data_IF_021265635480
#
_entry.id   IF_021265635480
#
_cell.length_a   1.000
_cell.length_b   1.000
_cell.length_c   1.000
_cell.angle_alpha   90.00
_cell.angle_beta   90.00
_cell.angle_gamma   90.00
#
_symmetry.space_group_name_H-M   'P 1'
#
loop_
_entity.id
_entity.type
_entity.pdbx_description
1 polymer ?
#
# COMPACT_ATOMS: atom_id res chain seq x y z
N UNK A 1 -6.34 12.57 -6.81
CA UNK A 1 -7.43 12.81 -5.88
C UNK A 1 -6.23 12.78 -4.06
N UNK A 2 -6.72 13.50 -3.56
CA UNK A 2 -6.20 13.53 -2.07
C UNK A 2 -7.54 13.49 -1.06
N UNK A 3 -7.30 13.31 0.15
CA UNK A 3 -8.09 12.95 1.19
C UNK A 3 -9.29 13.95 1.48
N UNK A 4 -9.03 15.68 1.26
CA UNK A 4 -10.13 16.26 0.86
C UNK A 4 -10.67 15.93 -0.01
N UNK A 5 -10.47 15.50 -1.22
CA UNK A 5 -11.41 15.82 -2.53
C UNK A 5 -12.51 14.09 -1.95
N UNK A 6 -11.84 13.04 -1.16
CA UNK A 6 -12.74 12.21 -0.70
C UNK A 6 -13.94 12.62 0.35
N UNK A 7 -13.42 13.42 0.72
CA UNK A 7 -14.60 13.90 2.01
C UNK A 7 -15.65 14.83 1.23
N UNK A 8 -14.85 15.51 0.07
CA UNK A 8 -16.21 16.45 -0.40
C UNK A 8 -16.83 15.77 -1.40
N UNK A 9 -16.52 14.59 -1.95
CA UNK A 9 -17.45 13.19 -2.28
C UNK A 9 -18.16 12.53 -1.95
N UNK A 10 -17.58 12.00 -0.27
CA UNK A 10 -18.70 11.73 0.58
C UNK A 10 -20.06 12.57 1.11
N UNK A 11 -19.37 13.69 1.55
CA UNK A 11 -20.32 15.32 1.79
C UNK A 11 -21.02 15.07 0.53
N UNK A 12 -21.11 15.43 -0.78
CA UNK A 12 -21.98 15.55 -1.46
C UNK A 12 -22.72 14.48 -1.75
N UNK A 13 -22.38 13.30 -1.77
CA UNK A 13 -23.09 11.74 -1.67
C UNK A 13 -24.28 11.95 -0.59
N UNK A 14 -23.81 11.97 1.03
CA UNK A 14 -24.62 12.72 2.24
C UNK A 14 -25.38 13.61 1.66
N UNK A 15 -25.58 14.69 0.86
CA UNK A 15 -26.06 16.10 1.11
C UNK A 15 -27.32 15.52 -0.42
N UNK A 16 -26.83 14.38 -1.28
CA UNK A 16 -27.78 13.82 -2.10
C UNK A 16 -28.88 13.40 -1.60
N UNK A 17 -28.70 11.92 -0.72
CA UNK A 17 -29.90 11.58 -0.08
C UNK A 17 -31.08 12.46 0.86
N UNK A 18 -30.27 13.29 1.68
CA UNK A 18 -31.06 14.18 2.36
C UNK A 18 -32.09 15.50 1.53
N UNK A 19 -31.18 15.76 0.73
CA UNK A 19 -32.29 16.29 -1.25
C UNK A 19 -33.32 15.66 -1.24
N UNK A 20 -32.71 14.56 -1.74
CA UNK A 20 -34.20 13.41 -1.73
C UNK A 20 -35.05 13.01 -0.96
N UNK A 21 -34.77 13.61 0.51
CA UNK A 21 -36.16 13.36 1.28
C UNK A 21 -35.92 12.15 2.67
N UNK A 22 -34.56 11.63 2.56
CA UNK A 22 -34.15 10.98 3.88
C UNK A 22 -33.83 11.90 4.96
N UNK A 23 -33.95 11.34 6.44
CA UNK A 23 -33.54 11.77 7.06
C UNK A 23 -32.78 10.83 7.75
N UNK A 24 -31.60 11.40 8.59
CA UNK A 24 -30.69 10.70 9.14
C UNK A 24 -31.23 9.91 10.15
N UNK A 25 -31.19 8.79 10.23
CA UNK A 25 -30.89 7.56 11.47
C UNK A 25 -30.18 7.45 12.29
N UNK A 26 -29.94 7.64 13.44
CA UNK A 26 -29.03 7.72 14.57
C UNK A 26 -29.35 6.29 15.11
N UNK A 27 -30.25 5.65 15.03
CA UNK A 27 -30.68 4.21 16.08
C UNK A 27 -29.95 3.59 15.39
N UNK A 28 -29.07 3.53 14.97
CA UNK A 28 -28.10 2.20 14.07
C UNK A 28 -27.24 2.52 15.13
N UNK A 29 -26.35 1.15 14.73
CA UNK A 29 -25.13 0.18 15.99
C UNK A 29 -23.83 1.54 15.84
N UNK A 30 -23.37 1.93 16.57
CA UNK A 30 -22.40 2.73 16.60
C UNK A 30 -21.11 1.91 15.81
N UNK A 31 -19.85 2.36 14.68
CA UNK A 31 -19.26 2.20 13.96
C UNK A 31 -18.65 0.98 14.10
N UNK A 32 -18.38 0.36 13.17
CA UNK A 32 -17.65 -0.58 13.38
C UNK A 32 -15.65 -0.58 12.68
N UNK A 33 -15.38 -1.61 13.36
CA UNK A 33 -13.08 -1.74 12.69
C UNK A 33 -13.08 -1.48 11.16
N UNK A 34 -12.44 -0.36 10.96
CA UNK A 34 -12.46 -0.50 9.17
C UNK A 34 -13.52 0.94 8.84
N UNK A 35 -14.37 1.47 9.89
CA UNK A 35 -14.98 2.36 8.98
C UNK A 35 -14.84 4.14 9.07
N UNK A 36 -14.52 4.25 8.49
CA UNK A 36 -13.90 5.86 8.54
C UNK A 36 -14.98 6.49 8.47
N UNK A 37 -16.16 6.10 7.90
CA UNK A 37 -17.49 7.25 8.28
C UNK A 37 -18.52 6.44 7.67
N UNK A 38 -19.59 6.34 8.65
CA UNK A 38 -20.75 6.01 7.88
C UNK A 38 -22.40 7.26 8.31
N UNK A 39 -23.11 7.09 7.61
CA UNK A 39 -24.55 7.80 8.12
C UNK A 39 -25.42 7.13 6.94
N UNK A 40 -26.41 6.72 7.85
CA UNK A 40 -27.81 5.54 8.00
C UNK A 40 -29.09 6.74 8.23
N UNK A 41 -29.33 6.40 7.00
CA UNK A 41 -30.83 7.44 6.74
C UNK A 41 -31.79 6.85 6.16
N UNK A 42 -33.01 7.29 6.54
CA UNK A 42 -34.32 6.32 6.36
C UNK A 42 -35.49 7.70 5.94
N UNK A 43 -36.41 6.34 5.10
CA UNK A 43 -37.55 7.55 4.24
C UNK A 43 -37.98 6.36 4.70
N UNK A 44 -39.61 6.55 4.89
CA UNK A 44 -40.32 5.39 5.70
C UNK A 44 -39.90 4.06 6.32
N UNK A 45 -40.02 3.29 5.83
CA UNK A 45 -39.19 1.99 5.90
C UNK A 45 -38.25 1.49 5.67
N UNK A 46 -37.75 2.05 4.15
CA UNK A 46 -36.09 2.36 3.37
C UNK A 46 -35.28 2.36 4.62
N UNK A 47 -34.20 2.07 4.28
CA UNK A 47 -32.80 2.51 5.38
C UNK A 47 -31.77 2.02 4.25
N UNK A 48 -30.94 3.29 4.04
CA UNK A 48 -30.14 3.65 2.95
C UNK A 48 -28.31 3.97 3.81
N UNK A 49 -27.37 3.02 3.96
CA UNK A 49 -26.36 2.79 4.53
C UNK A 49 -25.28 3.66 3.57
N UNK A 50 -24.71 4.84 3.35
CA UNK A 50 -23.77 5.72 3.09
C UNK A 50 -22.71 5.60 4.00
N UNK A 51 -21.28 4.85 3.54
CA UNK A 51 -20.22 4.67 4.09
C UNK A 51 -18.97 4.65 3.40
N UNK A 52 -17.79 5.15 3.93
CA UNK A 52 -16.30 5.43 3.88
C UNK A 52 -15.71 4.61 4.98
N UNK A 53 -14.35 3.31 3.74
CA UNK A 53 -13.97 2.64 4.68
C UNK A 53 -12.70 2.15 4.31
N UNK A 54 -11.38 1.82 5.02
CA UNK A 54 -10.25 2.02 4.76
C UNK A 54 -10.06 0.13 4.35
N UNK A 55 -9.74 -0.43 3.31
CA UNK A 55 -9.54 -1.70 3.35
C UNK A 55 -8.22 -2.19 2.36
N UNK A 56 -8.04 -3.58 2.52
CA UNK A 56 -7.34 -4.14 1.26
C UNK A 56 -7.80 -5.01 0.56
N UNK A 57 -7.60 -4.96 -0.47
CA UNK A 57 -7.92 -6.31 -1.41
C UNK A 57 -7.14 -6.57 -2.72
N UNK A 58 -7.61 -7.52 -3.51
CA UNK A 58 -7.16 -8.18 -4.11
C UNK A 58 -7.45 -8.03 -5.91
N UNK A 59 -6.94 -7.54 -6.79
CA UNK A 59 -7.76 -7.24 -8.14
C UNK A 59 -6.47 -6.99 -8.97
N UNK A 60 -7.03 -8.11 -10.15
CA UNK A 60 -6.26 -8.42 -11.26
C UNK A 60 -5.23 -9.23 -10.51
N UNK A 61 -4.83 -10.09 -9.67
CA UNK A 61 -3.66 -10.56 -8.84
C UNK A 61 -2.58 -9.44 -8.23
N UNK A 62 -3.33 -8.53 -8.37
CA UNK A 62 -2.51 -7.24 -7.11
C UNK A 62 -2.96 -6.87 -6.24
N UNK A 63 -2.18 -7.31 -5.07
CA UNK A 63 -2.33 -6.52 -4.15
C UNK A 63 -2.58 -5.35 -3.68
N UNK A 64 -3.88 -4.27 -3.22
CA UNK A 64 -4.30 -3.11 -3.48
C UNK A 64 -5.10 -2.72 -1.93
N UNK A 65 -4.52 -1.11 -1.24
CA UNK A 65 -4.68 -0.48 -0.28
C UNK A 65 -6.00 0.25 -0.80
N UNK A 66 -7.07 0.55 -0.55
CA UNK A 66 -8.17 1.70 -1.08
C UNK A 66 -8.97 1.71 -0.12
N UNK A 67 -9.66 3.17 -0.24
CA UNK A 67 -10.76 3.89 0.45
C UNK A 67 -11.96 3.11 -0.36
N UNK A 68 -12.78 2.63 0.33
CA UNK A 68 -14.28 2.81 -0.69
C UNK A 68 -15.18 3.43 -0.17
N UNK A 69 -16.29 4.11 -1.51
CA UNK A 69 -17.46 4.71 -0.35
C UNK A 69 -18.50 3.59 -1.06
N UNK A 70 -18.81 2.94 -0.54
CA UNK A 70 -19.99 2.29 -0.62
C UNK A 70 -21.48 3.18 -0.05
N UNK A 71 -22.52 2.92 -0.98
CA UNK A 71 -24.27 3.06 -0.80
C UNK A 71 -24.72 2.17 -0.95
N UNK A 72 -25.40 1.46 0.12
CA UNK A 72 -26.28 -0.07 0.60
C UNK A 72 -27.71 0.36 0.75
N UNK A 73 -28.46 -0.81 0.64
CA UNK A 73 -29.94 -0.86 0.63
C UNK A 73 -29.81 -1.80 2.14
N UNK A 74 -30.26 -1.39 3.27
CA UNK A 74 -30.43 -2.57 4.31
C UNK A 74 -31.88 -3.30 3.38
N UNK A 75 -32.13 -4.44 3.58
CA UNK A 75 -33.04 -5.70 3.04
C UNK A 75 -33.51 -6.38 4.43
N UNK A 76 -32.69 -6.53 5.81
CA UNK A 76 -32.88 -7.09 6.96
C UNK A 76 -34.01 -6.47 7.44
N UNK A 77 -34.82 -6.61 8.00
CA UNK A 77 -36.35 -6.06 8.81
C UNK A 77 -35.58 -5.47 9.86
N UNK A 78 -35.51 -4.15 10.41
CA UNK A 78 -34.92 -3.76 11.45
C UNK A 78 -36.29 -3.57 12.63
N UNK A 79 -35.98 -3.88 13.83
CA UNK A 79 -37.07 -2.99 15.04
C UNK A 79 -36.72 -1.63 14.86
N UNK A 80 -38.00 -1.22 14.95
CA UNK A 80 -37.26 0.63 15.49
C UNK A 80 -37.07 0.50 16.95
N UNK A 81 -35.91 0.63 17.12
CA UNK A 81 -35.16 1.16 17.96
C UNK A 81 -35.77 2.42 18.83
N UNK A 82 -36.05 2.45 20.01
CA UNK A 82 -36.39 3.58 20.75
C UNK A 82 -35.34 4.57 21.44
N UNK A 83 -35.35 5.86 21.41
CA UNK A 83 -34.57 6.76 22.08
C UNK A 83 -34.66 5.64 23.47
N UNK A 84 -33.23 5.45 24.01
CA UNK A 84 -32.61 4.64 25.16
C UNK A 84 -32.52 2.97 25.31
N UNK A 85 -32.93 2.22 23.73
CA UNK A 85 -32.50 1.17 23.59
C UNK A 85 -30.96 0.65 23.66
N UNK A 86 -30.59 0.04 24.77
CA UNK A 86 -28.92 -0.31 24.85
C UNK A 86 -28.97 -1.00 23.33
N UNK A 87 -29.99 -2.14 22.98
CA UNK A 87 -29.37 -3.36 21.89
C UNK A 87 -29.86 -2.32 20.33
N UNK A 88 -29.44 -1.66 19.97
CA UNK A 88 -29.57 -0.59 18.74
C UNK A 88 -29.71 -1.81 17.60
N UNK A 89 -30.69 -1.64 16.82
CA UNK A 89 -30.12 -1.84 14.98
C UNK A 89 -28.65 -2.69 14.68
N UNK A 90 -28.31 -3.52 14.03
CA UNK A 90 -27.27 -3.72 13.57
C UNK A 90 -27.01 -3.85 12.44
N UNK A 91 -26.89 -3.06 11.74
CA UNK A 91 -26.57 -3.24 10.16
C UNK A 91 -25.92 -3.26 9.58
N UNK A 92 -25.59 -5.00 9.03
CA UNK A 92 -24.00 -5.45 8.88
C UNK A 92 -23.67 -5.22 7.59
N UNK A 93 -22.86 -4.65 7.20
CA UNK A 93 -22.14 -3.83 5.92
C UNK A 93 -21.74 -4.89 5.08
N UNK A 94 -21.50 -6.26 5.27
CA UNK A 94 -22.18 -7.81 4.52
C UNK A 94 -22.60 -8.12 3.85
N UNK A 95 -24.56 -7.15 4.13
CA UNK A 95 -25.70 -7.64 4.46
C UNK A 95 -26.31 -6.45 3.48
N UNK A 96 -25.54 -5.44 3.21
CA UNK A 96 -26.30 -5.09 2.23
C UNK A 96 -26.08 -4.85 1.20
N UNK A 97 -27.28 -4.89 0.80
CA UNK A 97 -27.61 -4.49 -1.69
C UNK A 97 -26.59 -3.41 -2.02
N UNK A 98 -25.84 -3.79 -2.05
CA UNK A 98 -24.84 -2.93 -2.93
C UNK A 98 -25.88 -1.96 -4.07
N UNK A 99 -25.76 -0.44 -4.41
CA UNK A 99 -26.30 0.74 -5.01
C UNK A 99 -25.69 0.80 -5.73
N UNK A 100 -24.54 1.64 -5.10
CA UNK A 100 -23.44 2.05 -5.89
C UNK A 100 -21.67 2.17 -4.72
N UNK A 101 -20.91 2.01 -5.65
CA UNK A 101 -19.19 1.53 -5.04
C UNK A 101 -18.68 2.35 -5.93
N UNK A 102 -17.23 3.08 -5.38
CA UNK A 102 -16.56 3.62 -6.02
C UNK A 102 -15.08 3.01 -5.10
N UNK A 103 -14.50 3.49 -5.48
CA UNK A 103 -13.03 2.45 -4.91
C UNK A 103 -11.95 3.87 -5.37
N UNK A 104 -11.13 3.99 -3.89
CA UNK A 104 -9.85 5.29 -4.26
C UNK A 104 -8.53 4.22 -4.00
N UNK A 105 -7.59 3.81 -4.86
CA UNK A 105 -6.74 3.09 -4.63
C UNK A 105 -5.76 3.90 -4.26
N UNK A 106 -5.44 3.89 -3.18
CA UNK A 106 -4.04 4.45 -2.80
C UNK A 106 -2.69 3.84 -3.27
N UNK A 107 -1.95 4.98 -3.71
CA UNK A 107 -0.76 4.95 -4.18
C UNK A 107 0.56 5.36 -3.27
N UNK A 108 0.52 5.95 -2.43
CA UNK A 108 1.28 6.44 -1.41
C UNK A 108 0.85 6.25 -0.02
N UNK A 109 1.33 5.81 0.77
CA UNK A 109 1.13 5.44 2.26
C UNK A 109 1.33 7.07 3.18
N UNK A 110 2.50 7.55 2.55
CA UNK A 110 2.96 8.34 3.03
C UNK A 110 2.43 10.30 2.79
N UNK A 111 1.40 10.35 1.32
CA UNK A 111 1.31 11.25 0.87
C UNK A 111 -0.32 11.77 0.27
N UNK A 112 -0.95 10.89 1.26
CA UNK A 112 -2.66 10.62 1.05
C UNK A 112 -2.96 10.69 -0.10
N UNK A 113 -2.12 10.52 -1.23
CA UNK A 113 -2.63 10.16 -2.85
C UNK A 113 -3.37 9.40 -3.27
N UNK A 114 -4.63 9.25 -3.74
CA UNK A 114 -5.85 8.34 -4.12
C UNK A 114 -5.46 8.09 -6.18
N UNK A 115 -5.70 7.04 -6.62
CA UNK A 115 -6.62 7.53 -7.99
C UNK A 115 -7.80 5.83 -7.58
N UNK A 116 -8.40 6.63 -8.99
CA UNK A 116 -9.76 5.94 -8.85
C UNK A 116 -9.63 4.99 -9.97
N UNK A 117 -8.96 4.98 -11.14
CA UNK A 117 -9.14 3.80 -12.29
C UNK A 117 -8.13 2.99 -11.97
N UNK A 118 -8.24 1.95 -11.91
CA UNK A 118 -7.89 0.88 -11.70
C UNK A 118 -6.31 0.56 -12.48
N UNK A 119 -6.51 0.97 -13.60
CA UNK A 119 -5.99 0.58 -14.89
C UNK A 119 -4.78 1.93 -14.54
N UNK A 120 -4.69 2.83 -14.17
CA UNK A 120 -3.67 4.21 -14.02
C UNK A 120 -3.52 3.65 -12.35
N UNK A 121 -3.85 3.33 -11.32
CA UNK A 121 -3.18 2.64 -10.55
C UNK A 121 -2.00 1.68 -10.50
N UNK A 122 -2.53 0.60 -11.52
CA UNK A 122 -1.96 -0.81 -11.77
C UNK A 122 -0.54 -0.55 -12.38
N UNK A 123 -0.56 0.76 -13.39
CA UNK A 123 0.73 1.01 -14.22
C UNK A 123 1.78 1.65 -13.32
N UNK A 124 1.03 2.62 -11.94
CA UNK A 124 2.00 3.24 -11.27
C UNK A 124 2.61 2.56 -10.16
N UNK A 125 2.17 0.56 -9.77
CA UNK A 125 1.96 0.12 -8.75
C UNK A 125 3.40 -0.71 -9.46
N UNK A 126 3.39 -0.89 -10.64
CA UNK A 126 4.25 -1.36 -11.40
C UNK A 126 5.43 -0.59 -11.44
N UNK A 127 5.47 0.42 -11.95
CA UNK A 127 6.72 1.56 -11.72
C UNK A 127 7.14 1.11 -10.14
N UNK A 128 6.75 1.40 -9.08
CA UNK A 128 6.86 1.60 -7.98
C UNK A 128 7.53 0.36 -7.92
N UNK A 129 7.16 -1.30 -7.77
CA UNK A 129 7.99 -2.41 -7.65
C UNK A 129 8.86 -2.30 -8.73
N UNK A 130 9.22 -2.11 -9.96
CA UNK A 130 10.35 -1.77 -10.72
C UNK A 130 11.18 -0.93 -10.19
N UNK A 131 11.06 0.31 -9.51
CA UNK A 131 11.93 1.35 -8.60
C UNK A 131 12.37 0.39 -7.53
N UNK A 132 11.54 -0.14 -7.02
CA UNK A 132 11.76 -0.87 -5.59
C UNK A 132 12.68 -2.21 -5.85
N UNK A 133 12.82 -3.26 -6.66
CA UNK A 133 13.40 -3.87 -7.42
C UNK A 133 15.08 -3.31 -8.22
N UNK A 134 14.78 -2.61 -8.79
CA UNK A 134 16.21 -1.30 -9.41
C UNK A 134 16.60 -0.53 -8.23
N UNK A 135 16.06 -0.35 -7.11
CA UNK A 135 17.16 0.25 -5.92
C UNK A 135 17.89 -1.31 -5.19
N UNK A 136 16.94 -2.45 -5.46
CA UNK A 136 17.87 -3.67 -4.89
C UNK A 136 19.00 -3.87 -5.65
N UNK A 137 18.47 -3.84 -7.09
CA UNK A 137 19.99 -4.29 -8.34
C UNK A 137 20.89 -3.12 -8.34
N UNK A 138 20.42 -2.03 -7.35
CA UNK A 138 21.83 -0.98 -7.31
C UNK A 138 22.51 -0.83 -6.22
N UNK A 139 22.08 -2.13 -5.25
CA UNK A 139 22.71 -2.29 -4.31
C UNK A 139 23.46 -3.55 -4.92
N UNK A 140 23.07 -4.32 -5.49
CA UNK A 140 23.91 -5.51 -6.57
C UNK A 140 25.24 -5.03 -7.22
N UNK A 141 26.34 -5.42 -6.49
CA UNK A 141 27.89 -5.19 -6.82
C UNK A 141 28.04 -4.69 -7.82
N UNK A 142 28.09 -2.95 -7.44
CA UNK A 142 28.78 -2.33 -8.27
C UNK A 142 30.25 -2.47 -8.79
N UNK A 143 30.69 -2.57 -9.45
CA UNK A 143 32.15 -3.07 -9.83
C UNK A 143 32.64 -1.94 -9.49
N UNK A 144 33.92 -1.87 -8.99
CA UNK A 144 34.75 -0.58 -8.46
C UNK A 144 35.72 -0.15 -9.73
N UNK A 145 35.98 0.93 -9.67
CA UNK A 145 36.87 1.78 -10.28
C UNK A 145 38.13 0.89 -10.26
N UNK A 146 39.29 0.83 -11.60
CA UNK A 146 40.63 0.09 -12.23
C UNK A 146 41.74 0.20 -11.15
N UNK A 147 41.55 1.15 -10.26
CA UNK A 147 42.05 1.38 -8.89
C UNK A 147 41.88 0.44 -7.51
N UNK A 148 40.77 0.26 -7.72
CA UNK A 148 40.22 -0.70 -6.54
C UNK A 148 40.31 -1.92 -6.99
N UNK A 149 40.89 -2.46 -8.10
CA UNK A 149 41.50 -3.62 -8.78
C UNK A 149 42.84 -4.02 -8.42
N UNK A 150 43.55 -2.86 -8.57
CA UNK A 150 44.77 -2.76 -8.08
C UNK A 150 45.29 -3.27 -6.73
N UNK A 151 44.09 -2.57 -5.98
CA UNK A 151 44.75 -2.76 -4.39
C UNK A 151 44.36 -4.12 -4.14
N UNK A 152 43.04 -4.44 -4.73
CA UNK A 152 42.44 -6.21 -4.81
C UNK A 152 43.85 -7.16 -5.22
N UNK A 153 44.08 -6.75 -6.25
CA UNK A 153 45.25 -7.41 -6.97
C UNK A 153 46.75 -7.46 -6.07
N UNK A 154 46.65 -6.95 -5.23
CA UNK A 154 47.87 -7.44 -4.55
C UNK A 154 47.37 -7.54 -2.79
N UNK A 155 46.26 -7.29 -2.43
CA UNK A 155 45.87 -8.09 -1.24
C UNK A 155 45.97 -10.04 -1.98
N UNK A 156 45.07 -10.22 -3.02
CA UNK A 156 45.04 -11.53 -3.56
C UNK A 156 46.29 -12.29 -3.76
N UNK A 157 47.43 -11.65 -3.94
CA UNK A 157 48.69 -12.05 -4.12
C UNK A 157 49.74 -12.58 -3.20
N UNK A 158 49.03 -11.62 -1.64
CA UNK A 158 49.53 -11.86 -0.61
C UNK A 158 48.41 -13.40 0.19
N UNK A 159 47.11 -13.44 0.14
CA UNK A 159 46.91 -14.29 0.70
C UNK A 159 46.79 -15.69 -0.25
N UNK A 160 46.55 -15.92 -1.53
CA UNK A 160 47.03 -17.09 -2.40
C UNK A 160 48.28 -17.31 -2.53
N UNK A 161 49.48 -16.48 -2.25
CA UNK A 161 50.96 -16.88 -2.57
C UNK A 161 51.61 -16.89 -4.03
N UNK A 162 50.23 -16.48 -4.93
CA UNK A 162 50.57 -16.83 -6.47
C UNK A 162 51.39 -15.78 -6.92
N UNK A 163 52.46 -16.08 -7.65
CA UNK A 163 53.59 -14.89 -8.58
C UNK A 163 52.83 -14.11 -9.50
N UNK A 164 51.80 -14.79 -10.39
CA UNK A 164 51.17 -13.53 -11.33
C UNK A 164 49.43 -13.77 -10.89
N UNK A 165 49.22 -13.15 -10.69
CA UNK A 165 47.36 -12.71 -10.71
C UNK A 165 47.42 -11.81 -12.39
N UNK A 166 45.97 -12.00 -12.53
CA UNK A 166 45.74 -11.01 -13.84
C UNK A 166 44.74 -9.86 -13.42
N UNK A 167 44.77 -8.76 -13.45
CA UNK A 167 44.15 -7.64 -12.80
C UNK A 167 42.37 -7.80 -13.39
N UNK A 168 42.59 -8.01 -14.62
CA UNK A 168 41.27 -8.53 -15.77
C UNK A 168 40.45 -9.45 -15.55
N UNK A 169 40.87 -9.94 -14.57
CA UNK A 169 39.60 -11.22 -13.88
C UNK A 169 39.72 -11.21 -12.36
N UNK A 170 39.81 -9.85 -12.31
CA UNK A 170 39.43 -9.50 -10.48
C UNK A 170 38.48 -8.72 -10.92
N UNK A 171 37.24 -9.02 -9.99
CA UNK A 171 35.82 -8.05 -9.86
C UNK A 171 35.83 -7.63 -8.45
N UNK A 172 36.13 -6.04 -8.28
CA UNK A 172 35.76 -5.58 -6.71
C UNK A 172 34.53 -4.97 -6.83
N UNK A 173 34.26 -5.02 -5.46
CA UNK A 173 32.32 -4.80 -5.34
C UNK A 173 32.12 -4.49 -3.61
N UNK A 174 31.47 -3.59 -3.17
CA UNK A 174 30.92 -3.50 -2.24
C UNK A 174 30.13 -4.07 -1.49
N UNK A 175 30.46 -4.90 -1.04
CA UNK A 175 29.13 -5.30 -0.31
C UNK A 175 27.80 -4.99 0.36
N UNK A 176 26.48 -5.73 0.93
CA UNK A 176 25.68 -4.82 1.15
C UNK A 176 25.83 -4.55 3.19
N UNK A 177 25.83 -2.98 2.92
CA UNK A 177 25.83 -2.54 4.64
C UNK A 177 24.80 -3.16 5.21
N UNK A 178 24.88 -3.46 6.33
CA UNK A 178 23.70 -3.87 7.40
C UNK A 178 24.24 -2.84 8.64
N UNK A 179 23.13 -2.52 9.15
CA UNK A 179 23.59 -0.93 10.26
C UNK A 179 24.64 -0.60 10.73
N UNK A 180 24.64 0.37 11.06
CA UNK A 180 26.18 0.70 11.73
C UNK A 180 27.41 -0.31 11.42
N UNK A 181 27.60 -1.34 10.34
CA UNK A 181 29.04 -1.50 10.60
C UNK A 181 29.29 -0.89 8.87
N UNK A 182 31.29 -1.25 9.62
CA UNK A 182 31.69 -0.08 8.24
C UNK A 182 31.93 -0.97 7.26
N UNK A 183 31.79 -0.15 5.55
CA UNK A 183 31.70 -0.74 4.53
C UNK A 183 32.77 -1.70 4.03
N UNK A 184 32.33 -3.28 4.07
CA UNK A 184 33.11 -4.18 3.85
C UNK A 184 33.25 -4.22 2.11
N UNK A 185 34.51 -4.61 1.70
CA UNK A 185 34.41 -4.83 0.57
C UNK A 185 35.39 -6.13 -0.20
N UNK A 186 34.64 -6.35 -1.19
CA UNK A 186 34.74 -7.63 -1.51
C UNK A 186 35.95 -7.53 -3.27
N UNK A 187 36.78 -9.08 -3.34
CA UNK A 187 37.34 -9.07 -4.22
C UNK A 187 37.08 -10.56 -4.78
N UNK A 188 36.20 -10.80 -5.86
CA UNK A 188 36.19 -12.27 -6.82
C UNK A 188 37.10 -12.53 -7.31
N UNK A 189 37.82 -13.68 -7.73
CA UNK A 189 38.87 -14.00 -8.46
C UNK A 189 38.93 -15.68 -8.97
N UNK A 190 38.60 -16.23 -9.86
CA UNK A 190 38.46 -17.44 -10.08
C UNK A 190 37.65 -18.26 -9.40
N UNK A 191 36.41 -17.64 -9.43
CA UNK A 191 35.11 -18.38 -8.46
C UNK A 191 35.20 -17.99 -7.03
N UNK A 192 36.64 -17.68 -6.40
CA UNK A 192 36.65 -17.46 -5.11
C UNK A 192 36.41 -16.01 -4.25
N UNK A 193 35.55 -15.74 -3.40
CA UNK A 193 35.05 -14.43 -3.10
C UNK A 193 36.47 -14.31 -2.07
N UNK A 194 36.94 -13.20 -1.65
CA UNK A 194 37.71 -12.80 -0.58
C UNK A 194 37.22 -11.36 -0.17
N UNK A 195 37.19 -11.22 1.19
CA UNK A 195 36.97 -9.83 1.99
C UNK A 195 38.19 -9.21 1.84
N UNK A 196 38.02 -8.10 1.79
CA UNK A 196 38.99 -6.72 1.70
C UNK A 196 38.89 -6.24 2.89
N UNK A 197 39.72 -6.48 4.08
CA UNK A 197 39.31 -6.05 5.41
C UNK A 197 41.03 -5.10 5.86
#
# INVERSE_FOLDING_TARGET
MNQIEIEAIFTAKVTEYIQNGYTINPTTMSGHQGEIAKIDFRKGDEIIRVMLESTTGWEDEQHCEYVRLVVGRNTEQLRRCRPFDTMCTTIWNNRLEVIEERRFYQIDSRADFFIEDFSEYRAMAKKQLDRYRNRDSRQQRRELPEAARMIAKQFIKRTTGKARVNSKEIKVFKGARYHDEPARYYAEYRGKTYQIG
#
